data_IF_741693963121
#
_entry.id   IF_741693963121
#
_cell.length_a   1.000
_cell.length_b   1.000
_cell.length_c   1.000
_cell.angle_alpha   90.00
_cell.angle_beta   90.00
_cell.angle_gamma   90.00
#
_symmetry.space_group_name_H-M   'P 1'
#
loop_
_entity.id
_entity.type
_entity.pdbx_description
1 polymer ?
#
# COMPACT_ATOMS: atom_id res chain seq x y z
N UNK A 1 14.20 18.79 2.40
CA UNK A 1 12.34 18.77 3.14
C UNK A 1 12.89 17.61 4.53
N UNK A 2 13.79 17.95 5.31
CA UNK A 2 14.09 17.30 6.87
C UNK A 2 13.76 17.24 7.98
N UNK A 3 12.67 18.38 7.76
CA UNK A 3 11.66 19.01 8.69
C UNK A 3 10.56 17.62 9.46
N UNK A 4 10.90 16.59 8.76
CA UNK A 4 9.52 15.51 9.79
C UNK A 4 10.46 14.66 10.54
N UNK A 5 10.77 15.00 12.13
CA UNK A 5 11.36 13.94 13.13
C UNK A 5 10.57 12.68 12.68
N UNK A 6 11.70 11.38 12.72
CA UNK A 6 11.49 10.17 12.65
C UNK A 6 11.00 10.05 14.01
N UNK A 7 9.71 9.72 13.81
CA UNK A 7 8.62 9.30 15.21
C UNK A 7 9.09 8.24 15.88
N UNK A 8 10.41 8.93 16.90
CA UNK A 8 10.85 8.00 18.00
C UNK A 8 9.97 7.28 18.88
N UNK A 9 9.49 6.07 18.61
CA UNK A 9 8.56 5.45 19.80
C UNK A 9 7.27 5.52 19.09
N UNK A 10 7.37 5.30 17.90
CA UNK A 10 5.62 4.97 17.03
C UNK A 10 5.32 3.46 18.00
N UNK A 11 3.89 3.14 18.35
CA UNK A 11 3.69 2.65 19.39
C UNK A 11 2.82 1.20 18.10
N UNK A 12 3.09 2.18 16.78
CA UNK A 12 2.92 1.31 15.73
C UNK A 12 3.53 0.36 15.31
N UNK A 13 4.03 -1.01 15.45
CA UNK A 13 4.59 -1.91 14.73
C UNK A 13 4.64 -1.37 13.50
N UNK A 14 6.22 -1.30 12.49
CA UNK A 14 5.88 -1.27 11.11
C UNK A 14 5.22 -2.56 10.39
N UNK A 15 4.17 -2.19 9.64
CA UNK A 15 3.56 -2.87 9.28
C UNK A 15 4.45 -4.08 7.97
N UNK A 16 4.29 -5.76 8.39
CA UNK A 16 5.46 -6.11 7.55
C UNK A 16 4.34 -6.71 6.45
N UNK A 17 4.88 -6.33 5.39
CA UNK A 17 4.37 -6.85 4.00
C UNK A 17 5.05 -7.67 3.59
N UNK A 18 4.87 -9.20 3.33
CA UNK A 18 5.28 -10.21 2.93
C UNK A 18 5.63 -10.01 1.36
N UNK A 19 7.06 -10.47 0.90
CA UNK A 19 7.22 -10.30 -0.61
C UNK A 19 6.25 -11.19 -1.05
N UNK A 20 5.43 -11.25 -1.80
CA UNK A 20 5.14 -12.23 -2.82
C UNK A 20 5.48 -12.41 -4.59
N UNK A 21 5.91 -11.33 -4.99
CA UNK A 21 6.65 -11.40 -6.48
C UNK A 21 7.50 -12.24 -6.47
N UNK A 22 7.13 -13.08 -7.31
CA UNK A 22 7.95 -14.29 -8.27
C UNK A 22 8.81 -13.48 -9.10
N UNK A 23 8.37 -12.49 -9.82
CA UNK A 23 9.15 -11.58 -11.01
C UNK A 23 9.12 -10.46 -11.30
N UNK A 24 9.97 -9.73 -11.88
CA UNK A 24 10.23 -8.28 -11.75
C UNK A 24 8.99 -7.93 -13.11
N UNK A 25 8.78 -6.67 -12.77
CA UNK A 25 7.59 -6.05 -13.52
C UNK A 25 8.16 -6.16 -15.11
N UNK A 26 7.38 -5.81 -16.23
CA UNK A 26 7.85 -6.24 -17.05
C UNK A 26 8.32 -5.38 -18.20
N UNK A 27 8.05 -3.94 -17.17
CA UNK A 27 7.92 -2.58 -17.73
C UNK A 27 7.41 -1.88 -19.29
N UNK A 28 7.18 -2.71 -19.43
CA UNK A 28 6.06 -2.46 -20.55
C UNK A 28 4.40 -1.57 -20.01
N UNK A 29 3.50 -0.90 -21.42
CA UNK A 29 2.56 0.13 -20.35
C UNK A 29 2.40 -0.81 -19.24
N UNK A 30 1.72 0.33 -18.27
CA UNK A 30 1.09 -0.41 -16.71
C UNK A 30 -0.32 -0.62 -17.34
N UNK A 31 -1.45 -0.01 -17.78
CA UNK A 31 -2.58 -0.57 -17.98
C UNK A 31 -2.60 -1.69 -18.94
N UNK A 32 -1.82 -2.44 -19.80
CA UNK A 32 -1.95 -3.90 -20.14
C UNK A 32 -1.41 -4.94 -19.86
N UNK A 33 -0.79 -4.10 -18.56
CA UNK A 33 -0.15 -5.58 -17.77
C UNK A 33 -1.27 -6.23 -17.44
N UNK A 34 -2.69 -6.48 -17.11
CA UNK A 34 -3.28 -7.90 -16.40
C UNK A 34 -3.89 -8.06 -17.71
N UNK A 35 -3.74 -8.14 -19.22
CA UNK A 35 -3.84 -8.67 -20.49
C UNK A 35 -2.99 -9.23 -21.02
N UNK A 36 -1.69 -8.70 -20.78
CA UNK A 36 -0.49 -9.43 -21.03
C UNK A 36 -0.06 -10.87 -20.09
N UNK A 37 -0.47 -10.25 -18.73
CA UNK A 37 -0.37 -12.24 -18.00
C UNK A 37 -1.19 -12.81 -18.04
N UNK A 38 -2.65 -12.25 -18.45
CA UNK A 38 -3.91 -13.39 -18.52
C UNK A 38 -4.62 -13.43 -17.19
N UNK A 39 -4.91 -11.99 -16.82
CA UNK A 39 -5.75 -11.94 -15.28
C UNK A 39 -6.97 -10.78 -15.83
N UNK A 40 -7.12 -10.15 -16.86
CA UNK A 40 -8.00 -9.84 -17.30
C UNK A 40 -9.04 -10.85 -18.21
N UNK A 41 -10.18 -10.64 -18.23
CA UNK A 41 -11.17 -11.11 -17.97
C UNK A 41 -11.37 -11.09 -19.99
N UNK A 42 -11.21 -12.18 -21.01
CA UNK A 42 -11.44 -11.65 -21.88
C UNK A 42 -12.64 -10.79 -22.90
N UNK A 43 -13.89 -10.72 -21.77
CA UNK A 43 -15.39 -10.79 -22.29
C UNK A 43 -15.05 -9.06 -22.26
N UNK A 44 -15.07 -8.66 -20.72
CA UNK A 44 -14.92 -7.22 -20.91
C UNK A 44 -13.75 -6.40 -20.02
N UNK A 45 -12.70 -7.38 -20.28
CA UNK A 45 -11.40 -6.60 -19.67
C UNK A 45 -11.33 -6.43 -17.80
N UNK A 46 -11.97 -7.03 -17.06
CA UNK A 46 -12.06 -6.97 -15.52
C UNK A 46 -11.57 -7.61 -15.56
N UNK A 47 -10.95 -8.01 -13.81
CA UNK A 47 -9.73 -8.47 -13.57
C UNK A 47 -10.50 -10.03 -12.80
N UNK A 48 -9.96 -11.29 -13.57
CA UNK A 48 -10.00 -12.51 -13.17
C UNK A 48 -9.55 -12.83 -12.22
N UNK A 49 -9.44 -11.99 -10.54
CA UNK A 49 -8.81 -12.82 -9.48
C UNK A 49 -9.74 -13.74 -8.93
N UNK A 50 -10.92 -14.08 -8.76
CA UNK A 50 -11.69 -15.37 -8.10
C UNK A 50 -11.22 -16.79 -9.15
N UNK A 51 -10.61 -16.86 -10.11
CA UNK A 51 -10.20 -17.82 -10.52
C UNK A 51 -8.98 -18.51 -9.88
N UNK A 52 -8.23 -17.74 -9.51
CA UNK A 52 -6.70 -17.88 -8.90
C UNK A 52 -6.58 -17.49 -7.28
N UNK A 53 -5.52 -18.33 -6.70
CA UNK A 53 -5.34 -18.35 -5.29
C UNK A 53 -4.53 -16.91 -4.81
N UNK A 54 -5.17 -16.98 -3.59
CA UNK A 54 -5.04 -16.06 -2.75
C UNK A 54 -3.41 -15.40 -3.62
N UNK A 55 -2.18 -16.30 -2.68
CA UNK A 55 -1.19 -16.01 -3.10
C UNK A 55 -0.48 -15.36 -4.79
N UNK A 56 -1.04 -16.23 -5.67
CA UNK A 56 -1.39 -15.46 -6.93
C UNK A 56 -2.00 -14.54 -7.28
N UNK A 57 -2.94 -14.20 -6.71
CA UNK A 57 -3.49 -12.73 -6.52
C UNK A 57 -2.29 -11.58 -5.73
N UNK A 58 -1.87 -12.29 -4.59
CA UNK A 58 -1.43 -10.88 -3.80
C UNK A 58 0.11 -11.19 -4.90
N UNK A 59 0.58 -11.35 -5.25
CA UNK A 59 1.90 -11.48 -6.22
C UNK A 59 1.73 -10.65 -7.51
N UNK A 60 0.68 -10.64 -8.02
CA UNK A 60 0.34 -10.24 -9.22
C UNK A 60 0.14 -8.87 -8.55
N UNK A 61 -1.05 -8.27 -8.10
CA UNK A 61 -1.22 -6.75 -7.22
C UNK A 61 0.16 -6.39 -6.77
N UNK A 62 0.82 -7.32 -6.39
CA UNK A 62 2.33 -6.42 -5.55
C UNK A 62 2.76 -6.15 -7.29
N UNK A 63 3.26 -7.01 -7.86
CA UNK A 63 4.21 -6.82 -8.92
C UNK A 63 3.31 -5.87 -9.44
N UNK A 64 2.04 -5.71 -10.29
CA UNK A 64 1.47 -4.94 -10.92
C UNK A 64 1.49 -3.40 -10.13
N UNK A 65 0.56 -3.48 -9.62
CA UNK A 65 -0.37 -1.94 -8.37
C UNK A 65 1.10 -1.51 -7.53
N UNK A 66 2.08 -2.44 -7.21
CA UNK A 66 2.95 -1.56 -6.29
C UNK A 66 4.30 -1.39 -7.76
N UNK A 67 4.92 -2.62 -7.80
CA UNK A 67 5.78 -2.18 -8.50
C UNK A 67 6.27 -1.24 -9.82
N UNK A 68 4.87 -2.24 -10.27
CA UNK A 68 4.62 -1.10 -12.02
C UNK A 68 4.37 0.32 -11.37
N UNK A 69 3.83 0.57 -10.76
CA UNK A 69 3.43 1.91 -10.28
C UNK A 69 5.00 2.72 -10.00
N UNK A 70 5.79 2.02 -9.23
CA UNK A 70 7.00 2.59 -9.05
C UNK A 70 7.84 3.17 -10.06
N UNK A 71 8.16 1.77 -11.08
CA UNK A 71 8.62 2.09 -12.23
C UNK A 71 8.45 3.36 -13.19
N UNK A 72 7.09 3.14 -13.30
CA UNK A 72 6.08 4.04 -14.04
C UNK A 72 6.42 5.74 -13.76
N UNK A 73 6.30 5.49 -12.46
CA UNK A 73 6.50 6.97 -12.21
C UNK A 73 7.78 7.57 -11.56
N UNK A 74 8.44 6.90 -11.32
CA UNK A 74 10.47 7.21 -11.18
C UNK A 74 10.62 6.53 -12.86
N UNK A 75 10.22 6.17 -13.75
CA UNK A 75 10.47 6.39 -15.58
C UNK A 75 11.78 5.55 -15.17
N UNK A 76 12.25 4.72 -14.53
CA UNK A 76 13.11 3.72 -14.38
C UNK A 76 12.86 2.30 -13.82
N UNK A 77 13.69 1.23 -14.11
CA UNK A 77 13.46 -0.07 -13.97
C UNK A 77 14.06 0.10 -12.29
N UNK A 78 13.30 -0.88 -11.49
CA UNK A 78 13.53 -1.30 -10.02
C UNK A 78 14.05 -2.68 -10.14
N UNK A 79 15.08 -2.78 -9.53
CA UNK A 79 15.44 -3.66 -8.84
C UNK A 79 14.78 -4.41 -7.35
N UNK A 80 14.52 -5.28 -7.77
CA UNK A 80 13.60 -6.42 -6.26
C UNK A 80 14.52 -6.36 -5.36
N UNK A 81 15.71 -6.67 -5.44
CA UNK A 81 16.72 -6.20 -4.62
C UNK A 81 16.49 -5.06 -3.36
N UNK A 82 16.68 -4.47 -4.40
CA UNK A 82 16.13 -2.46 -3.44
C UNK A 82 15.02 -2.89 -2.46
N UNK A 83 13.95 -3.55 -2.61
CA UNK A 83 12.71 -3.29 -2.44
C UNK A 83 12.12 -4.81 -1.11
N UNK A 84 12.91 -5.71 -0.75
CA UNK A 84 13.16 -7.03 -0.60
C UNK A 84 14.01 -7.05 0.52
N UNK A 85 14.20 -7.37 1.88
CA UNK A 85 14.59 -7.49 2.77
C UNK A 85 13.66 -9.10 4.29
N UNK A 86 14.62 -10.07 3.79
CA UNK A 86 14.41 -10.29 4.77
C UNK A 86 12.68 -10.71 4.66
N UNK A 87 12.85 -11.51 3.26
CA UNK A 87 11.37 -11.78 2.83
C UNK A 87 10.04 -10.75 2.95
N UNK A 88 9.87 -9.04 3.04
CA UNK A 88 9.28 -8.69 3.26
C UNK A 88 9.65 -7.55 2.58
N UNK A 89 8.37 -6.62 2.07
CA UNK A 89 8.78 -5.46 0.87
C UNK A 89 9.54 -4.25 2.32
N UNK A 90 10.54 -3.35 1.83
CA UNK A 90 10.69 -2.34 2.24
C UNK A 90 11.07 -1.08 0.96
N UNK A 91 10.68 0.08 1.93
CA UNK A 91 10.92 1.83 1.61
C UNK A 91 12.29 1.86 1.53
N UNK A 92 13.19 1.66 2.41
CA UNK A 92 14.21 1.81 2.78
C UNK A 92 14.90 2.90 1.50
N UNK A 93 15.26 2.07 0.54
CA UNK A 93 15.86 2.56 -0.86
C UNK A 93 14.72 3.91 -1.69
N UNK A 94 13.75 3.77 -1.45
CA UNK A 94 12.93 4.62 -2.57
C UNK A 94 13.35 6.08 -1.72
N UNK A 95 13.93 6.90 -0.93
CA UNK A 95 14.78 8.00 -1.14
C UNK A 95 15.59 8.24 -1.93
N UNK A 96 16.36 7.19 -2.26
CA UNK A 96 17.53 7.43 -3.25
C UNK A 96 17.02 7.29 -5.05
N UNK A 97 15.74 6.21 -4.97
CA UNK A 97 15.30 6.39 -6.24
C UNK A 97 14.50 7.20 -6.65
N UNK A 98 14.32 8.55 -5.56
CA UNK A 98 13.86 9.43 -5.35
C UNK A 98 14.58 10.61 -5.86
N UNK A 99 15.72 10.46 -5.63
CA UNK A 99 17.10 11.22 -5.70
C UNK A 99 17.36 10.93 -7.02
N UNK A 100 17.53 10.16 -7.48
CA UNK A 100 18.18 9.73 -8.92
C UNK A 100 17.04 10.65 -9.85
N UNK A 101 15.56 9.77 -9.87
CA UNK A 101 14.36 10.55 -10.45
C UNK A 101 14.91 12.33 -10.92
N UNK A 102 14.68 12.86 -9.90
CA UNK A 102 14.49 14.22 -9.56
C UNK A 102 15.38 15.01 -10.30
N UNK A 103 17.11 13.79 -10.58
CA UNK A 103 18.48 14.01 -11.37
C UNK A 103 17.71 14.00 -12.67
N UNK A 104 17.40 12.99 -13.37
CA UNK A 104 16.87 12.60 -14.48
C UNK A 104 16.22 13.62 -15.10
N UNK A 105 15.18 14.27 -14.05
CA UNK A 105 14.43 15.04 -14.69
C UNK A 105 14.54 16.79 -14.49
N UNK A 106 15.75 16.85 -13.90
CA UNK A 106 16.50 18.37 -14.61
C UNK A 106 17.33 18.22 -15.55
N UNK A 107 17.61 16.92 -16.23
CA UNK A 107 18.52 16.53 -18.08
C UNK A 107 17.63 16.65 -18.98
N UNK A 108 16.04 16.15 -18.25
CA UNK A 108 15.28 16.29 -19.56
C UNK A 108 14.59 16.99 -20.10
N UNK A 109 14.12 17.11 -21.70
CA UNK A 109 14.07 18.37 -22.39
C UNK A 109 12.37 18.53 -21.75
N UNK A 110 11.90 19.92 -22.29
CA UNK A 110 10.28 19.96 -21.64
C UNK A 110 9.54 18.57 -22.31
N UNK A 111 9.39 18.65 -23.17
CA UNK A 111 8.80 17.58 -24.25
C UNK A 111 9.05 16.39 -23.66
N UNK A 112 10.07 16.13 -23.20
CA UNK A 112 10.09 14.74 -22.40
C UNK A 112 9.39 14.67 -21.06
N UNK A 113 9.80 15.97 -20.55
CA UNK A 113 9.40 16.13 -18.68
C UNK A 113 7.66 15.98 -18.67
N UNK A 114 6.94 16.92 -19.76
CA UNK A 114 5.55 16.53 -20.08
C UNK A 114 5.39 14.98 -20.44
N UNK A 115 5.86 14.35 -21.54
CA UNK A 115 5.60 12.96 -21.78
C UNK A 115 5.39 12.10 -20.38
N UNK A 116 7.08 12.43 -19.37
CA UNK A 116 6.75 11.22 -18.50
C UNK A 116 5.53 11.64 -17.29
N UNK A 117 5.10 12.92 -17.68
CA UNK A 117 4.14 13.25 -16.01
C UNK A 117 3.04 12.87 -16.76
N UNK A 118 2.78 13.06 -17.93
CA UNK A 118 1.31 12.73 -18.73
C UNK A 118 1.43 11.41 -18.54
N UNK A 119 2.38 10.41 -18.95
CA UNK A 119 2.54 8.69 -18.22
C UNK A 119 2.30 8.58 -16.74
N UNK A 120 3.01 9.00 -15.85
CA UNK A 120 2.91 8.81 -14.83
C UNK A 120 1.37 9.04 -14.02
N UNK A 121 1.02 10.39 -14.89
CA UNK A 121 -0.17 10.63 -14.15
C UNK A 121 -1.46 9.78 -14.71
N UNK A 122 -1.41 9.06 -15.80
CA UNK A 122 -2.23 8.34 -16.52
C UNK A 122 -2.18 6.92 -15.82
N UNK A 123 -0.88 6.52 -15.51
CA UNK A 123 -1.00 5.32 -14.41
C UNK A 123 -1.68 5.23 -13.26
N UNK A 124 -1.61 6.45 -12.14
CA UNK A 124 -1.59 7.06 -10.93
C UNK A 124 -3.57 6.75 -11.27
N UNK A 125 -3.92 7.53 -12.35
CA UNK A 125 -5.39 7.07 -12.58
C UNK A 125 -6.31 6.00 -12.55
N UNK A 126 -5.49 5.02 -13.38
CA UNK A 126 -5.56 3.70 -13.73
C UNK A 126 -5.37 2.93 -12.33
N UNK A 127 -4.42 2.97 -11.75
CA UNK A 127 -3.93 1.64 -10.47
C UNK A 127 -5.11 2.59 -9.42
N UNK A 128 -5.87 3.57 -9.19
CA UNK A 128 -6.58 4.53 -8.17
C UNK A 128 -7.75 3.42 -8.62
N UNK A 129 -8.12 3.53 -9.87
CA UNK A 129 -10.07 2.95 -10.24
C UNK A 129 -9.64 1.41 -10.16
N UNK A 130 -8.75 0.76 -10.34
CA UNK A 130 -8.48 -0.74 -9.94
C UNK A 130 -8.85 -0.49 -8.43
N UNK A 131 -7.48 0.01 -7.28
CA UNK A 131 -7.70 0.36 -6.34
C UNK A 131 -9.35 -0.14 -5.34
N UNK A 132 -9.79 1.28 -6.18
CA UNK A 132 -11.22 1.54 -6.03
C UNK A 132 -11.84 0.19 -6.41
N UNK A 133 -11.85 -0.43 -7.36
CA UNK A 133 -12.57 -1.58 -7.99
C UNK A 133 -12.41 -2.72 -7.05
N UNK A 134 -11.24 -3.22 -6.18
CA UNK A 134 -10.66 -4.06 -5.68
C UNK A 134 -11.50 -3.81 -4.05
N UNK A 135 -11.53 -2.59 -3.45
CA UNK A 135 -11.81 -2.08 -2.16
C UNK A 135 -13.26 -2.36 -2.33
N UNK A 136 -14.27 -2.14 -3.25
CA UNK A 136 -15.56 -2.18 -3.48
C UNK A 136 -15.87 -3.57 -2.57
N UNK A 137 -16.56 -3.31 -1.34
CA UNK A 137 -16.86 -4.56 -0.54
C UNK A 137 -17.80 -5.24 -1.26
N UNK A 138 -18.86 -4.58 -2.14
CA UNK A 138 -19.41 -5.61 -2.38
C UNK A 138 -19.03 -6.75 -3.64
N UNK A 139 -17.95 -6.85 -4.03
CA UNK A 139 -17.14 -7.78 -4.30
C UNK A 139 -16.76 -8.31 -3.52
N UNK A 140 -17.14 -9.93 -3.34
CA UNK A 140 -17.08 -11.32 -2.52
C UNK A 140 -15.34 -11.91 -2.64
N UNK A 141 -14.51 -10.62 -3.02
CA UNK A 141 -13.17 -10.87 -3.78
C UNK A 141 -12.58 -9.86 -3.58
N UNK A 142 -12.31 -9.46 -1.99
CA UNK A 142 -11.82 -8.36 -1.13
C UNK A 142 -10.12 -9.18 -0.64
N UNK A 143 -9.13 -8.67 -1.73
CA UNK A 143 -7.90 -9.48 -1.46
C UNK A 143 -6.80 -9.01 -0.20
N UNK A 144 -7.65 -8.15 0.48
CA UNK A 144 -7.06 -7.72 1.57
C UNK A 144 -7.46 -8.91 2.75
N UNK A 145 -6.85 -9.37 3.81
CA UNK A 145 -7.01 -10.17 5.16
C UNK A 145 -8.08 -9.48 5.73
N UNK A 146 -9.26 -9.76 6.56
CA UNK A 146 -9.87 -9.16 7.63
C UNK A 146 -9.25 -8.50 9.04
N UNK A 147 -7.94 -8.77 8.89
CA UNK A 147 -6.86 -8.32 9.56
C UNK A 147 -6.69 -7.18 9.82
N UNK A 148 -6.58 -6.29 8.12
CA UNK A 148 -6.55 -4.94 7.74
C UNK A 148 -7.56 -4.28 8.22
N UNK A 149 -9.02 -4.80 8.25
CA UNK A 149 -10.12 -3.92 8.51
C UNK A 149 -10.34 -3.78 10.29
N UNK A 150 -9.79 -4.30 11.04
CA UNK A 150 -9.68 -3.69 12.33
C UNK A 150 -9.15 -2.59 12.81
N UNK A 151 -8.14 -2.03 12.62
CA UNK A 151 -7.25 -0.54 12.94
C UNK A 151 -8.25 0.66 12.53
N UNK A 152 -8.84 0.60 11.30
CA UNK A 152 -9.22 1.50 11.01
C UNK A 152 -10.77 2.34 11.29
N UNK A 153 -11.60 1.41 11.98
CA UNK A 153 -12.93 1.57 12.55
C UNK A 153 -12.98 1.37 13.71
N UNK A 154 -11.44 1.35 14.47
CA UNK A 154 -11.92 2.00 15.77
C UNK A 154 -11.85 3.35 16.16
N UNK A 155 -13.11 4.18 15.96
CA UNK A 155 -13.15 5.36 16.32
C UNK A 155 -13.01 5.49 17.68
N UNK A 156 -12.17 6.45 17.96
CA UNK A 156 -11.66 7.20 19.27
C UNK A 156 -12.51 8.38 19.76
N UNK A 157 -13.74 7.62 19.68
CA UNK A 157 -15.23 8.27 20.71
C UNK A 157 -15.54 7.76 21.46
N UNK A 158 -15.57 7.18 22.36
CA UNK A 158 -16.09 6.24 23.73
C UNK A 158 -14.97 5.57 25.05
N UNK A 159 -14.52 7.43 25.41
CA UNK A 159 -14.33 7.49 26.26
C UNK A 159 -15.25 8.83 27.03
N UNK A 160 -16.50 8.10 27.59
CA UNK A 160 -17.34 9.21 28.41
C UNK A 160 -17.69 8.11 29.59
N UNK A 161 -17.37 8.62 30.61
CA UNK A 161 -17.88 8.67 31.91
C UNK A 161 -18.36 7.66 32.82
N UNK A 162 -17.37 6.93 33.23
CA UNK A 162 -18.10 6.86 34.99
C UNK A 162 -17.25 7.36 35.99
N UNK A 163 -17.22 8.93 36.63
CA UNK A 163 -17.02 9.28 37.40
C UNK A 163 -18.42 9.58 38.32
N UNK A 164 -18.45 8.76 39.59
CA UNK A 164 -18.73 9.42 40.72
C UNK A 164 -19.85 8.49 41.55
N UNK A 165 -19.90 8.08 42.88
CA UNK A 165 -19.22 9.01 44.43
C UNK A 165 -18.91 7.87 45.04
N UNK A 166 -18.13 8.24 46.05
CA UNK A 166 -17.64 7.61 47.46
C UNK A 166 -18.99 7.52 48.44
N UNK A 167 -19.09 6.45 48.99
CA UNK A 167 -20.12 6.42 49.96
C UNK A 167 -19.49 6.38 51.21
N UNK A 168 -19.85 6.95 52.41
CA UNK A 168 -19.47 7.30 54.24
C UNK A 168 -20.66 6.54 54.47
N UNK A 169 -20.35 5.67 55.29
CA UNK A 169 -20.92 5.15 56.70
C UNK A 169 -20.41 3.83 57.38
N UNK A 170 -19.27 4.08 57.74
CA UNK A 170 -19.69 3.62 59.45
C UNK A 170 -19.47 2.68 59.84
N UNK A 171 -18.77 1.95 60.64
CA UNK A 171 -18.60 0.91 62.12
C UNK A 171 -17.76 0.19 62.25
N UNK A 172 -17.01 0.24 63.33
CA UNK A 172 -16.61 -0.21 64.60
C UNK A 172 -16.15 -2.19 64.23
N UNK A 173 -15.34 -1.75 64.93
CA UNK A 173 -14.60 -1.71 66.39
C UNK A 173 -13.27 -3.13 66.58
N UNK A 174 -12.49 -2.10 67.61
CA UNK A 174 -11.75 -2.76 68.44
C UNK A 174 -10.53 -3.98 68.17
N UNK A 175 -9.36 -3.48 68.19
CA UNK A 175 -8.25 -3.91 69.36
C UNK A 175 -7.87 -5.01 70.28
N UNK A 176 -7.09 -5.59 70.41
CA UNK A 176 -5.67 -5.18 70.83
C UNK A 176 -4.78 -6.03 70.54
#
# INVERSE_FOLDING_TARGET
MDHIPPICGSPYQHIRVPNFCTEPYDGLEFSGYPQRKGWADPVDGSLALSKRSHEARTAFLQTWLFFGVLEEVLGCRIDLGDFVKDGYITTAQLPLHTEAWHGRLLEMSDADRRKQYLTAQACLETARSQCILLLDETATDCPLPSEIYLPLHQDPGRISEQRHAPDLSSDNACFP
#
